data_IF_700219111702
#
_entry.id   IF_700219111702
#
_cell.length_a   1.000
_cell.length_b   1.000
_cell.length_c   1.000
_cell.angle_alpha   90.00
_cell.angle_beta   90.00
_cell.angle_gamma   90.00
#
_symmetry.space_group_name_H-M   'P 1'
#
loop_
_entity.id
_entity.type
_entity.pdbx_description
1 polymer ?
#
# COMPACT_ATOMS: atom_id res chain seq x y z
N UNK A 1 -23.18 23.82 -3.50
CA UNK A 1 -24.64 23.15 -2.90
C UNK A 1 -25.38 23.57 -1.80
N UNK A 2 -26.76 23.69 -1.77
CA UNK A 2 -27.59 23.56 -0.44
C UNK A 2 -28.12 21.88 -0.27
N UNK A 3 -28.41 21.76 1.03
CA UNK A 3 -28.94 20.60 1.57
C UNK A 3 -29.59 19.09 0.71
N UNK A 4 -30.85 20.15 -1.07
CA UNK A 4 -31.72 19.37 -1.42
C UNK A 4 -30.82 18.86 -2.62
N UNK A 5 -29.82 19.89 -3.19
CA UNK A 5 -29.07 19.48 -4.19
C UNK A 5 -28.15 18.64 -4.31
N UNK A 6 -27.75 18.23 -2.86
CA UNK A 6 -26.61 17.21 -2.07
C UNK A 6 -28.02 16.12 -1.99
N UNK A 7 -28.80 16.00 -1.09
CA UNK A 7 -29.84 14.80 -1.38
C UNK A 7 -30.28 14.49 -2.78
N UNK A 8 -30.49 15.20 -3.79
CA UNK A 8 -30.55 14.62 -5.21
C UNK A 8 -29.51 14.20 -5.37
N UNK A 9 -28.18 14.52 -6.04
CA UNK A 9 -26.91 13.83 -6.09
C UNK A 9 -26.51 13.03 -5.40
N UNK A 10 -26.75 12.83 -4.03
CA UNK A 10 -26.82 11.38 -3.37
C UNK A 10 -27.61 10.25 -4.30
N UNK A 11 -29.08 10.48 -4.57
CA UNK A 11 -29.57 9.28 -4.97
C UNK A 11 -28.80 8.65 -6.05
N UNK A 12 -28.18 9.46 -7.25
CA UNK A 12 -27.47 8.70 -8.29
C UNK A 12 -26.32 7.82 -7.70
N UNK A 13 -25.85 8.19 -7.13
CA UNK A 13 -24.33 7.24 -7.06
C UNK A 13 -24.61 6.06 -5.71
N UNK A 14 -23.65 5.58 -6.57
CA UNK A 14 -23.89 3.50 -5.92
C UNK A 14 -24.05 3.38 -4.16
N UNK A 15 -23.83 2.13 -4.19
CA UNK A 15 -24.13 1.92 -2.44
C UNK A 15 -22.62 1.03 -2.32
N UNK A 16 -21.58 1.06 -3.14
CA UNK A 16 -20.65 0.52 -3.06
C UNK A 16 -19.41 1.03 -2.39
N UNK A 17 -18.19 0.85 -2.07
CA UNK A 17 -17.22 1.15 -1.62
C UNK A 17 -16.59 2.25 -2.48
N UNK A 18 -15.92 3.36 -2.21
CA UNK A 18 -15.53 4.44 -3.37
C UNK A 18 -14.81 5.66 -2.56
N UNK A 19 -14.51 6.55 -3.63
CA UNK A 19 -14.04 7.92 -3.39
C UNK A 19 -15.12 8.89 -3.54
N UNK A 20 -15.23 10.25 -3.02
CA UNK A 20 -15.98 11.34 -3.50
C UNK A 20 -15.29 12.53 -3.45
N UNK A 21 -15.92 13.56 -4.16
CA UNK A 21 -14.82 14.47 -4.40
C UNK A 21 -16.06 15.79 -4.30
N UNK A 22 -16.27 16.95 -3.53
CA UNK A 22 -16.54 17.84 -3.55
C UNK A 22 -16.13 18.73 -4.53
N UNK A 23 -16.64 19.49 -5.15
CA UNK A 23 -15.46 20.48 -6.86
C UNK A 23 -16.25 22.05 -6.52
N UNK A 24 -15.46 22.78 -7.29
CA UNK A 24 -15.85 24.00 -7.41
C UNK A 24 -15.11 24.56 -8.72
N UNK A 25 -15.60 24.60 -9.86
CA UNK A 25 -15.52 24.41 -11.13
C UNK A 25 -14.20 23.27 -10.91
N UNK A 26 -12.86 23.29 -11.48
CA UNK A 26 -12.03 22.81 -11.43
C UNK A 26 -11.23 22.56 -10.29
N UNK A 27 -11.34 23.25 -9.38
CA UNK A 27 -10.72 22.84 -8.09
C UNK A 27 -11.49 21.65 -6.83
N UNK A 28 -10.82 20.63 -6.31
CA UNK A 28 -11.63 20.17 -5.63
C UNK A 28 -11.36 20.35 -4.56
N UNK A 29 -12.35 20.63 -3.50
CA UNK A 29 -12.37 21.34 -2.33
C UNK A 29 -12.17 20.09 -1.46
N UNK A 30 -12.82 19.23 -1.42
CA UNK A 30 -12.80 18.39 -0.83
C UNK A 30 -12.71 16.41 -1.00
N UNK A 31 -11.89 15.74 -0.69
CA UNK A 31 -11.92 14.16 -0.88
C UNK A 31 -12.51 13.61 0.20
N UNK A 32 -13.16 12.24 0.18
CA UNK A 32 -13.15 11.62 1.09
C UNK A 32 -13.97 9.96 0.57
N UNK A 33 -13.57 9.13 1.53
CA UNK A 33 -14.09 7.52 1.52
C UNK A 33 -15.10 7.29 1.96
N UNK A 34 -15.44 6.12 1.50
CA UNK A 34 -16.90 5.68 1.83
C UNK A 34 -16.60 4.25 1.77
N UNK A 35 -17.54 3.59 2.62
CA UNK A 35 -18.38 1.80 2.55
C UNK A 35 -19.23 2.13 1.68
N UNK A 36 -19.98 3.17 1.55
CA UNK A 36 -21.46 3.09 0.79
C UNK A 36 -21.36 4.58 0.25
N UNK A 37 -21.22 4.98 -1.06
CA UNK A 37 -21.14 6.55 -1.52
C UNK A 37 -22.35 7.03 -1.27
N UNK A 38 -23.15 6.45 -1.44
CA UNK A 38 -24.94 7.15 -1.72
C UNK A 38 -25.26 7.63 0.19
N UNK A 39 -24.97 6.73 1.09
CA UNK A 39 -24.87 7.07 1.99
C UNK A 39 -24.34 8.27 2.64
N UNK A 40 -22.95 8.11 2.35
CA UNK A 40 -22.20 9.39 3.27
C UNK A 40 -22.40 10.71 2.03
N UNK A 41 -22.35 10.81 1.20
CA UNK A 41 -22.64 11.97 0.42
C UNK A 41 -24.05 12.42 0.99
N UNK A 42 -24.89 11.69 1.21
CA UNK A 42 -26.11 12.36 1.80
C UNK A 42 -26.10 12.83 3.03
N UNK A 43 -25.04 12.16 3.97
CA UNK A 43 -24.69 12.82 5.23
C UNK A 43 -24.18 14.55 5.34
N UNK A 44 -23.74 14.79 3.94
CA UNK A 44 -23.29 16.07 3.82
C UNK A 44 -24.44 16.65 3.48
N UNK A 45 -25.67 16.37 3.56
CA UNK A 45 -26.99 17.69 3.58
C UNK A 45 -26.91 18.05 4.95
N UNK A 46 -26.52 17.34 6.06
CA UNK A 46 -26.94 18.09 7.22
C UNK A 46 -25.64 18.04 7.95
N UNK A 47 -24.67 18.88 7.60
CA UNK A 47 -23.01 18.93 8.08
C UNK A 47 -22.81 19.48 9.37
N UNK A 48 -22.75 19.06 10.22
CA UNK A 48 -22.49 18.98 11.71
C UNK A 48 -21.15 19.61 12.11
N UNK A 49 -20.21 20.56 11.41
CA UNK A 49 -19.41 21.48 11.20
C UNK A 49 -19.67 22.70 10.55
N UNK A 50 -19.91 23.78 10.71
CA UNK A 50 -19.14 25.35 9.93
C UNK A 50 -18.32 25.15 8.88
N UNK A 51 -17.36 24.01 9.29
CA UNK A 51 -16.20 24.34 8.12
C UNK A 51 -16.88 23.54 6.97
N UNK A 52 -17.70 22.34 7.44
CA UNK A 52 -18.06 21.42 6.51
C UNK A 52 -19.29 21.72 5.66
N UNK A 53 -19.96 22.72 6.24
CA UNK A 53 -20.96 23.88 5.58
C UNK A 53 -20.72 24.90 4.42
N UNK A 54 -19.79 25.34 4.94
CA UNK A 54 -18.48 25.91 3.97
C UNK A 54 -18.21 25.78 2.96
N UNK A 55 -17.92 24.08 3.19
CA UNK A 55 -16.96 23.38 1.94
C UNK A 55 -18.57 22.97 0.94
N UNK A 56 -19.15 22.16 1.42
CA UNK A 56 -20.97 22.12 0.54
C UNK A 56 -21.57 23.46 0.01
N UNK A 57 -21.64 23.97 0.64
CA UNK A 57 -22.04 25.57 0.14
C UNK A 57 -21.18 26.08 -1.20
N UNK A 58 -20.09 25.98 -1.46
CA UNK A 58 -18.84 26.32 -2.25
C UNK A 58 -18.81 25.29 -3.07
N UNK A 59 -19.22 24.11 -2.94
CA UNK A 59 -19.35 23.29 -4.03
C UNK A 59 -20.19 23.16 -5.23
N UNK A 60 -19.72 23.16 -6.43
CA UNK A 60 -21.00 23.33 -7.59
C UNK A 60 -21.40 21.30 -7.78
N UNK A 61 -20.52 20.26 -7.79
CA UNK A 61 -20.43 19.45 -7.97
C UNK A 61 -19.76 18.36 -7.18
N UNK A 62 -20.76 17.10 -6.93
CA UNK A 62 -19.77 15.97 -6.68
C UNK A 62 -19.34 14.64 -7.43
N UNK A 63 -18.20 14.33 -7.31
CA UNK A 63 -17.65 13.33 -8.43
C UNK A 63 -17.13 12.03 -7.60
N UNK A 64 -17.21 11.37 -7.79
CA UNK A 64 -17.16 10.13 -7.46
C UNK A 64 -16.36 8.88 -8.36
N UNK A 65 -15.26 7.93 -7.22
CA UNK A 65 -15.13 6.36 -8.15
C UNK A 65 -15.33 5.83 -7.10
N UNK A 66 -15.83 4.15 -7.84
CA UNK A 66 -16.21 3.26 -7.34
C UNK A 66 -14.92 2.50 -7.32
N UNK A 67 -14.70 1.84 -6.27
CA UNK A 67 -13.39 0.66 -6.03
C UNK A 67 -14.31 -0.92 -5.18
N UNK A 68 -13.41 -1.73 -5.33
CA UNK A 68 -13.90 -3.14 -5.11
C UNK A 68 -13.96 -3.71 -3.66
N UNK A 69 -12.80 -2.77 -3.04
CA UNK A 69 -13.18 -2.41 -1.47
C UNK A 69 -12.22 -1.33 -0.89
N UNK A 70 -12.62 -1.40 0.40
CA UNK A 70 -12.63 0.10 1.59
C UNK A 70 -11.10 -0.02 1.59
N UNK A 71 -10.45 -0.90 1.21
CA UNK A 71 -8.46 -0.62 1.51
C UNK A 71 -8.12 0.11 -0.03
N UNK A 72 -8.64 0.04 -1.01
CA UNK A 72 -8.86 0.94 -2.57
C UNK A 72 -9.22 1.91 -2.54
N UNK A 73 -10.41 2.02 -1.66
CA UNK A 73 -11.16 3.52 -1.36
C UNK A 73 -10.11 4.79 -0.66
N UNK A 74 -9.61 4.07 0.21
CA UNK A 74 -8.20 4.42 1.45
C UNK A 74 -7.24 4.46 0.40
N UNK A 75 -6.24 4.33 -0.19
CA UNK A 75 -5.77 4.64 -1.53
C UNK A 75 -5.99 5.88 -1.79
N UNK A 76 -6.79 5.78 -2.38
CA UNK A 76 -7.49 6.23 -3.81
C UNK A 76 -7.66 7.73 -3.11
N UNK A 77 -8.39 7.61 -1.92
CA UNK A 77 -8.84 9.02 -0.99
C UNK A 77 -7.07 9.55 -1.09
N UNK A 78 -6.17 8.87 -0.07
CA UNK A 78 -5.13 9.32 0.35
C UNK A 78 -4.06 9.89 -0.76
N UNK A 79 -4.03 9.22 -2.25
CA UNK A 79 -3.56 9.81 -3.61
C UNK A 79 -3.98 11.00 -3.94
N UNK A 80 -5.63 11.24 -3.82
CA UNK A 80 -6.25 12.30 -4.50
C UNK A 80 -5.91 13.53 -3.49
N UNK A 81 -5.79 13.44 -2.24
CA UNK A 81 -5.68 14.64 -0.97
C UNK A 81 -3.98 14.53 -1.46
N UNK A 82 -3.13 13.93 -1.32
CA UNK A 82 -1.59 14.32 -1.42
C UNK A 82 -1.38 15.04 -2.82
N UNK A 83 -2.04 14.61 -3.91
CA UNK A 83 -2.05 14.87 -5.35
C UNK A 83 -2.88 16.28 -5.34
N UNK A 84 -3.64 16.68 -4.82
CA UNK A 84 -4.71 17.50 -5.32
C UNK A 84 -4.40 18.53 -3.86
N UNK A 85 -4.13 18.38 -2.91
CA UNK A 85 -4.17 19.27 -1.53
C UNK A 85 -5.43 19.76 -1.53
N UNK A 86 -6.63 19.31 -1.66
CA UNK A 86 -7.73 20.24 -1.21
C UNK A 86 -7.79 20.86 -0.12
N UNK A 87 -8.44 21.97 -0.09
CA UNK A 87 -8.69 23.09 1.07
C UNK A 87 -9.31 22.72 2.25
N UNK A 88 -10.27 22.00 2.27
CA UNK A 88 -11.08 21.00 3.29
C UNK A 88 -10.47 20.00 4.30
N UNK A 89 -9.36 19.02 3.47
CA UNK A 89 -8.47 17.92 3.91
C UNK A 89 -8.08 18.79 5.03
N UNK A 90 -8.16 18.59 6.19
CA UNK A 90 -6.68 18.71 7.10
C UNK A 90 -6.08 17.50 8.02
N UNK A 91 -6.56 16.55 7.94
CA UNK A 91 -6.27 15.44 8.22
C UNK A 91 -5.19 14.63 7.62
N UNK A 92 -4.82 14.78 6.59
CA UNK A 92 -3.58 13.99 5.62
C UNK A 92 -2.96 14.85 4.67
N UNK A 93 -2.83 16.20 5.16
CA UNK A 93 -1.89 17.28 4.94
C UNK A 93 -0.75 16.96 5.63
N UNK A 94 -0.41 16.79 6.80
CA UNK A 94 0.51 16.27 7.72
C UNK A 94 0.99 15.12 7.23
N UNK A 95 2.41 14.62 6.93
CA UNK A 95 3.08 13.76 6.92
C UNK A 95 2.91 12.28 7.36
N UNK A 96 1.85 11.91 7.61
CA UNK A 96 0.67 10.82 8.15
C UNK A 96 0.53 9.75 6.94
N UNK A 97 1.16 9.70 5.71
CA UNK A 97 0.60 8.69 4.76
C UNK A 97 1.11 7.82 5.10
N UNK A 98 0.18 7.22 5.17
CA UNK A 98 0.10 5.45 5.35
C UNK A 98 1.69 4.41 4.09
N UNK A 99 2.21 3.83 5.39
CA UNK A 99 3.62 3.06 4.51
C UNK A 99 3.15 2.28 3.25
N UNK A 100 4.37 2.76 2.15
CA UNK A 100 4.19 1.68 1.31
C UNK A 100 5.05 0.31 1.50
N UNK A 101 5.22 -0.21 0.59
CA UNK A 101 6.51 -1.03 0.20
C UNK A 101 6.74 -1.06 -1.12
N UNK A 102 8.12 -0.67 -1.24
CA UNK A 102 8.48 0.39 -2.38
C UNK A 102 9.91 -0.70 -3.06
N UNK A 103 10.21 -1.57 -4.42
CA UNK A 103 11.26 -1.58 -5.15
C UNK A 103 11.47 -0.28 -5.74
N UNK A 104 12.84 -0.55 -5.48
CA UNK A 104 13.68 1.15 -6.31
C UNK A 104 14.02 0.12 -7.63
N UNK A 105 13.59 1.95 -8.49
CA UNK A 105 13.94 1.93 -9.59
C UNK A 105 15.44 1.84 -9.74
N UNK A 106 16.08 0.54 -9.54
CA UNK A 106 17.65 0.18 -9.69
C UNK A 106 17.03 -1.71 -10.19
N UNK A 107 18.62 -1.53 -11.33
CA UNK A 107 18.51 -2.92 -12.19
C UNK A 107 18.76 -3.97 -11.24
N UNK A 108 19.10 -3.37 -10.28
CA UNK A 108 19.10 -4.34 -8.64
C UNK A 108 18.88 -3.88 -7.74
N UNK A 109 16.92 -4.22 -7.27
CA UNK A 109 16.20 -3.36 -6.77
C UNK A 109 16.35 -3.72 -5.65
N UNK A 110 16.25 -2.48 -4.47
CA UNK A 110 16.36 -2.64 -2.87
C UNK A 110 14.64 -2.88 -2.45
N UNK A 111 14.26 -3.65 -1.32
CA UNK A 111 12.72 -3.71 -0.82
C UNK A 111 12.99 -2.88 0.33
N UNK A 112 12.13 -1.60 0.84
CA UNK A 112 11.90 -1.09 1.32
C UNK A 112 10.05 -0.17 2.26
N UNK A 113 10.37 -0.20 3.58
CA UNK A 113 9.25 0.44 4.06
C UNK A 113 9.42 1.65 3.86
N UNK A 114 8.45 2.42 3.09
CA UNK A 114 8.62 3.79 2.93
C UNK A 114 7.15 4.58 2.64
N UNK A 115 6.89 5.97 2.92
CA UNK A 115 5.52 6.62 2.74
C UNK A 115 5.74 7.89 1.53
N UNK A 116 7.22 7.71 1.00
CA UNK A 116 7.78 8.65 -0.10
C UNK A 116 8.43 7.95 -1.01
N UNK A 117 8.21 6.90 -1.94
CA UNK A 117 8.79 6.06 -3.10
C UNK A 117 9.42 6.91 -4.23
N UNK A 118 10.31 6.86 -4.34
CA UNK A 118 11.06 7.37 -5.36
C UNK A 118 10.42 7.23 -6.55
N UNK A 119 10.68 8.14 -7.57
CA UNK A 119 10.42 7.77 -9.47
C UNK A 119 10.42 6.62 -9.74
N UNK A 120 9.69 6.23 -10.57
CA UNK A 120 9.75 4.69 -11.48
C UNK A 120 10.42 3.94 -10.37
N UNK A 121 9.59 3.84 -8.85
CA UNK A 121 10.03 2.67 -8.24
C UNK A 121 8.39 1.96 -8.07
N UNK A 122 8.28 0.54 -7.94
CA UNK A 122 7.32 -0.11 -8.20
C UNK A 122 6.53 -0.19 -6.58
N UNK A 123 5.34 0.48 -6.22
CA UNK A 123 5.58 0.31 -4.80
C UNK A 123 3.92 -0.30 -4.99
N UNK A 124 3.70 -1.13 -3.52
CA UNK A 124 2.60 -1.81 -3.03
C UNK A 124 1.80 -0.91 -1.51
N UNK A 125 1.00 -0.97 -1.71
CA UNK A 125 0.03 -0.73 -0.97
C UNK A 125 -0.53 0.79 -0.93
N UNK A 126 -1.38 1.57 0.08
CA UNK A 126 -0.59 1.89 1.50
C UNK A 126 -1.49 0.94 2.00
N UNK A 127 -0.55 0.42 3.28
CA UNK A 127 -1.00 -0.57 4.09
C UNK A 127 -1.48 0.62 5.30
N UNK A 128 -2.26 -0.13 6.34
CA UNK A 128 -2.68 0.26 7.51
C UNK A 128 -1.85 -0.24 8.69
N UNK A 129 -1.25 -1.25 8.14
CA UNK A 129 -0.80 -1.72 10.04
C UNK A 129 0.82 -1.69 9.17
N UNK A 130 1.72 -0.96 10.27
CA UNK A 130 2.72 -0.93 9.44
C UNK A 130 3.81 -2.17 10.38
N UNK A 131 3.43 -2.33 11.65
CA UNK A 131 4.06 -3.56 12.36
C UNK A 131 4.12 -4.68 11.28
N UNK A 132 2.95 -4.92 10.93
CA UNK A 132 2.77 -6.13 9.73
C UNK A 132 3.45 -6.13 9.02
N UNK A 133 3.74 -4.90 8.55
CA UNK A 133 4.06 -4.72 6.90
C UNK A 133 5.97 -4.77 7.21
N UNK A 134 6.67 -4.38 8.32
CA UNK A 134 7.91 -4.50 8.60
C UNK A 134 8.28 -6.27 8.83
N UNK A 135 7.03 -6.71 9.64
CA UNK A 135 7.03 -8.03 9.41
C UNK A 135 7.31 -8.69 8.38
N UNK A 136 6.23 -8.60 7.48
CA UNK A 136 6.27 -9.62 6.10
C UNK A 136 7.37 -8.79 5.44
N UNK A 137 7.74 -7.65 5.04
CA UNK A 137 8.84 -7.52 4.64
C UNK A 137 10.25 -8.11 4.99
N UNK A 138 10.44 -8.05 6.32
CA UNK A 138 11.57 -8.69 6.97
C UNK A 138 11.66 -10.04 6.33
N UNK A 139 10.10 -11.34 6.59
CA UNK A 139 10.53 -12.43 5.99
C UNK A 139 10.63 -12.59 4.47
N UNK A 140 10.52 -11.55 3.82
CA UNK A 140 11.03 -11.82 2.24
C UNK A 140 12.16 -11.55 2.56
N UNK A 141 12.59 -10.57 3.41
CA UNK A 141 14.42 -10.10 3.08
C UNK A 141 14.92 -11.45 3.53
N UNK A 142 14.55 -11.88 4.71
CA UNK A 142 15.26 -13.17 5.04
C UNK A 142 15.22 -14.65 3.95
N UNK A 143 14.31 -14.76 3.66
CA UNK A 143 14.43 -16.01 2.58
C UNK A 143 14.41 -15.50 1.33
N UNK A 144 14.61 -14.30 0.64
CA UNK A 144 15.05 -14.40 -0.54
C UNK A 144 16.44 -13.43 -0.16
N UNK A 145 16.69 -12.82 0.40
CA UNK A 145 17.99 -12.30 0.75
C UNK A 145 18.19 -10.69 -0.22
N UNK A 146 16.97 -10.11 -0.31
CA UNK A 146 16.81 -9.20 -1.24
C UNK A 146 17.98 -7.90 -0.05
N UNK A 147 18.53 -7.01 -1.02
CA UNK A 147 19.47 -6.25 -0.24
C UNK A 147 18.52 -4.78 0.32
N UNK A 148 18.95 -4.09 1.15
CA UNK A 148 18.09 -3.30 1.91
C UNK A 148 19.43 -1.96 2.07
N UNK A 149 20.68 -2.40 1.15
CA UNK A 149 21.39 -1.17 1.36
C UNK A 149 20.73 -0.01 0.30
N UNK A 150 21.50 1.27 0.59
CA UNK A 150 21.05 2.69 -0.13
C UNK A 150 21.76 2.34 -1.84
N UNK A 151 20.90 2.81 -2.83
CA UNK A 151 22.35 2.85 -4.15
C UNK A 151 23.90 3.39 -3.84
N UNK A 152 23.82 4.04 -3.50
CA UNK A 152 25.00 4.64 -3.18
C UNK A 152 25.89 3.47 -2.42
N UNK A 153 25.64 2.68 -1.60
CA UNK A 153 26.04 2.06 -0.87
C UNK A 153 26.34 1.06 -1.53
N UNK A 154 25.62 0.20 -2.40
CA UNK A 154 25.65 -0.83 -3.62
C UNK A 154 26.60 -0.05 -4.30
N UNK A 155 26.41 0.74 -5.29
CA UNK A 155 27.80 1.15 -6.09
C UNK A 155 29.04 1.33 -5.79
N UNK A 156 29.33 1.45 -4.13
CA UNK A 156 30.41 2.10 -3.41
C UNK A 156 31.09 0.52 -2.80
N UNK A 157 30.59 -0.77 -3.16
CA UNK A 157 31.11 -2.17 -2.55
C UNK A 157 31.94 -3.00 -3.55
N UNK A 158 33.32 -2.73 -2.69
CA UNK A 158 34.06 -4.06 -3.08
C UNK A 158 34.51 -5.55 -2.52
N UNK A 159 33.62 -5.60 -1.42
CA UNK A 159 33.37 -6.31 -0.67
C UNK A 159 32.07 -7.13 0.07
N UNK A 160 31.61 -7.78 0.29
CA UNK A 160 30.58 -8.53 0.96
C UNK A 160 30.46 -7.54 1.81
N UNK A 161 29.11 -7.46 2.39
CA UNK A 161 29.00 -6.50 4.14
C UNK A 161 28.24 -7.43 5.16
N UNK A 162 28.42 -6.90 6.23
CA UNK A 162 27.46 -7.77 7.44
C UNK A 162 26.23 -8.44 7.22
N UNK A 163 25.92 -7.31 6.54
CA UNK A 163 24.18 -8.50 5.76
C UNK A 163 24.39 -9.67 5.03
N UNK A 164 25.49 -9.88 4.50
CA UNK A 164 25.77 -11.15 3.54
C UNK A 164 26.37 -12.14 4.64
N UNK A 165 26.94 -11.63 5.64
CA UNK A 165 27.99 -12.40 6.64
C UNK A 165 26.95 -13.25 7.45
N UNK A 166 25.42 -12.29 7.43
CA UNK A 166 24.33 -12.53 8.62
C UNK A 166 23.67 -13.62 7.46
N UNK A 167 23.68 -13.65 6.66
CA UNK A 167 22.65 -14.18 5.82
C UNK A 167 21.50 -13.32 5.51
N UNK A 168 21.67 -12.55 5.23
CA UNK A 168 20.17 -11.48 5.26
C UNK A 168 20.01 -11.31 3.98
N UNK A 169 21.62 -10.63 3.01
CA UNK A 169 21.83 -10.43 1.93
C UNK A 169 22.14 -11.01 0.93
N UNK A 170 22.21 -11.59 -0.38
CA UNK A 170 22.82 -12.14 -1.45
C UNK A 170 23.97 -11.46 -2.20
N UNK A 171 24.28 -10.46 -1.54
CA UNK A 171 25.64 -9.36 -1.94
C UNK A 171 25.71 -9.38 -3.40
N UNK A 172 24.46 -8.76 -4.06
CA UNK A 172 24.49 -8.80 -5.48
C UNK A 172 25.53 -7.15 -5.62
N UNK A 173 25.56 -6.42 -4.94
CA UNK A 173 26.95 -5.82 -5.47
C UNK A 173 28.08 -5.96 -5.70
N UNK A 174 28.94 -7.50 -5.12
CA UNK A 174 30.23 -7.89 -5.69
C UNK A 174 30.04 -9.26 -6.31
N UNK A 175 28.58 -9.62 -6.91
CA UNK A 175 28.51 -10.75 -7.53
C UNK A 175 28.16 -12.19 -7.21
N UNK A 176 28.09 -12.10 -5.97
CA UNK A 176 28.30 -13.35 -4.95
C UNK A 176 26.62 -14.23 -5.53
N UNK A 177 25.80 -13.50 -6.29
CA UNK A 177 24.55 -13.68 -6.78
C UNK A 177 24.60 -12.97 -8.24
N UNK A 178 24.32 -14.17 -9.34
CA UNK A 178 23.95 -13.42 -10.54
C UNK A 178 23.11 -12.63 -10.57
N UNK A 179 22.55 -11.73 -11.80
CA UNK A 179 21.71 -10.23 -11.75
C UNK A 179 20.43 -11.59 -11.98
N UNK A 180 20.35 -12.67 -13.38
CA UNK A 180 19.09 -13.45 -13.27
C UNK A 180 18.83 -13.91 -12.30
N UNK A 181 19.63 -14.93 -11.45
CA UNK A 181 19.02 -15.13 -9.88
C UNK A 181 18.26 -14.22 -9.01
N UNK A 182 18.93 -13.54 -8.83
CA UNK A 182 18.53 -12.13 -8.10
C UNK A 182 17.62 -11.31 -8.65
N UNK A 183 17.01 -10.90 -10.02
CA UNK A 183 16.00 -11.08 -10.29
C UNK A 183 14.46 -11.89 -10.40
N UNK A 184 14.55 -12.91 -10.48
CA UNK A 184 14.25 -14.31 -9.65
C UNK A 184 13.57 -13.88 -8.20
N UNK A 185 14.33 -14.05 -7.50
CA UNK A 185 13.89 -13.53 -6.11
C UNK A 185 13.25 -12.18 -5.85
N UNK A 186 13.40 -11.11 -6.67
CA UNK A 186 12.64 -9.95 -6.80
C UNK A 186 11.31 -10.25 -7.36
N UNK A 187 11.12 -10.98 -8.40
CA UNK A 187 9.70 -11.11 -8.47
C UNK A 187 9.08 -11.92 -8.17
N UNK A 188 9.60 -13.21 -7.34
CA UNK A 188 8.87 -13.57 -6.63
C UNK A 188 7.78 -12.90 -5.50
N UNK A 189 8.89 -12.21 -4.67
CA UNK A 189 8.53 -10.69 -3.49
C UNK A 189 7.90 -9.94 -3.97
N UNK A 190 7.87 -9.51 -5.37
CA UNK A 190 6.37 -9.05 -6.41
C UNK A 190 5.11 -9.62 -6.11
N UNK A 191 5.39 -10.97 -6.75
CA UNK A 191 3.87 -11.63 -6.38
C UNK A 191 3.12 -11.80 -5.21
N UNK A 192 4.08 -12.12 -4.68
CA UNK A 192 3.46 -12.00 -3.03
C UNK A 192 2.58 -10.85 -2.59
N UNK A 193 3.11 -9.48 -2.98
CA UNK A 193 2.23 -8.16 -2.84
C UNK A 193 0.84 -8.11 -3.92
N UNK A 194 1.09 -8.71 -5.10
CA UNK A 194 0.18 -9.63 -6.21
C UNK A 194 -0.88 -10.51 -6.44
N UNK A 195 -0.91 -10.92 -4.61
CA UNK A 195 -1.53 -12.00 -4.16
C UNK A 195 -1.56 -13.30 -3.69
N UNK A 196 -0.04 -14.15 -4.65
CA UNK A 196 0.46 -15.27 -4.35
C UNK A 196 1.09 -15.46 -2.93
N UNK A 197 0.32 -15.54 -2.08
CA UNK A 197 0.58 -15.91 -0.28
C UNK A 197 1.60 -16.93 -0.84
N UNK A 198 1.38 -17.96 -1.65
CA UNK A 198 2.22 -19.33 -1.56
C UNK A 198 3.65 -19.27 -1.77
N UNK A 199 4.04 -18.22 -2.36
CA UNK A 199 5.65 -18.14 -2.98
C UNK A 199 6.22 -17.58 -1.42
N UNK A 200 5.46 -17.63 0.03
CA UNK A 200 6.68 -16.91 0.76
C UNK A 200 6.02 -17.93 2.15
N UNK A 201 4.74 -18.40 1.89
CA UNK A 201 4.14 -18.85 2.99
C UNK A 201 4.80 -20.22 3.11
N UNK A 202 4.85 -21.23 2.29
CA UNK A 202 5.07 -22.40 1.69
C UNK A 202 6.69 -22.90 2.47
N UNK A 203 7.83 -21.93 2.10
CA UNK A 203 9.17 -22.17 2.34
C UNK A 203 9.10 -21.90 3.72
N UNK A 204 8.85 -21.03 4.27
CA UNK A 204 7.86 -20.50 5.50
C UNK A 204 7.70 -21.47 6.57
N UNK A 205 6.33 -22.34 6.00
CA UNK A 205 5.74 -23.62 6.84
C UNK A 205 7.05 -24.73 6.65
N UNK A 206 7.58 -25.44 5.57
CA UNK A 206 8.98 -26.27 5.67
C UNK A 206 10.02 -25.82 6.41
N UNK A 207 10.55 -24.74 6.50
CA UNK A 207 11.69 -23.93 7.32
C UNK A 207 10.92 -24.31 8.93
N UNK A 208 9.49 -23.98 9.49
CA UNK A 208 8.90 -24.39 10.67
C UNK A 208 8.82 -25.77 11.05
N UNK A 209 8.74 -26.39 9.98
CA UNK A 209 8.24 -28.04 10.50
C UNK A 209 9.61 -28.66 10.53
N UNK A 210 10.60 -28.22 9.67
CA UNK A 210 12.01 -28.65 10.00
C UNK A 210 13.02 -28.67 11.42
N UNK A 211 12.42 -26.99 11.69
CA UNK A 211 13.05 -26.64 12.78
C UNK A 211 12.03 -27.60 14.11
N UNK A 212 10.80 -27.96 13.76
CA UNK A 212 9.77 -28.43 15.23
C UNK A 212 10.35 -29.91 15.11
N UNK A 213 10.86 -30.28 13.87
CA UNK A 213 11.50 -31.71 13.81
C UNK A 213 12.60 -31.90 14.62
N UNK A 214 13.98 -31.22 13.87
CA UNK A 214 14.94 -30.89 14.74
C UNK A 214 14.82 -30.49 16.83
N UNK A 215 13.91 -30.01 17.42
CA UNK A 215 13.13 -29.95 18.65
C UNK A 215 14.09 -28.66 18.70
N UNK A 216 14.46 -27.76 17.58
CA UNK A 216 14.64 -25.97 17.67
C UNK A 216 13.12 -25.34 17.68
N UNK A 217 12.66 -25.65 19.33
CA UNK A 217 11.27 -24.87 19.61
C UNK A 217 11.02 -23.56 19.72
N UNK A 218 11.93 -22.54 19.76
CA UNK A 218 12.47 -21.60 19.58
C UNK A 218 12.32 -20.86 18.49
N UNK A 219 13.26 -21.36 17.67
CA UNK A 219 13.49 -21.43 16.08
C UNK A 219 11.73 -21.34 15.45
N UNK A 220 11.58 -22.75 15.64
CA UNK A 220 9.62 -22.91 14.82
C UNK A 220 9.08 -22.06 15.40
N UNK A 221 8.99 -21.58 16.75
CA UNK A 221 7.98 -20.75 17.23
C UNK A 221 8.01 -19.38 16.53
N UNK A 222 9.05 -18.86 16.42
CA UNK A 222 9.38 -17.88 15.88
C UNK A 222 9.15 -17.50 13.80
N UNK A 223 9.40 -18.88 13.31
CA UNK A 223 8.77 -19.24 12.24
C UNK A 223 7.19 -19.07 12.11
N UNK A 224 6.89 -19.93 12.87
CA UNK A 224 4.97 -19.90 13.09
C UNK A 224 4.77 -18.21 13.15
N UNK A 225 5.09 -17.87 14.28
CA UNK A 225 4.53 -15.96 14.25
C UNK A 225 4.65 -15.46 13.00
N UNK A 226 5.63 -15.50 12.11
CA UNK A 226 5.85 -15.09 10.36
C UNK A 226 4.86 -15.76 9.51
N UNK A 227 4.63 -16.31 9.65
CA UNK A 227 3.97 -17.55 9.10
C UNK A 227 2.45 -17.21 8.94
N UNK A 228 1.72 -17.26 10.31
CA UNK A 228 0.98 -16.55 10.38
C UNK A 228 0.75 -15.11 10.12
N UNK A 229 1.80 -13.97 10.21
CA UNK A 229 1.95 -13.12 9.80
C UNK A 229 1.77 -12.73 8.31
N UNK A 230 2.15 -13.82 7.35
CA UNK A 230 2.11 -13.37 6.18
C UNK A 230 1.08 -14.64 5.22
N UNK A 231 0.02 -15.27 5.84
CA UNK A 231 -1.10 -15.74 5.76
C UNK A 231 -2.31 -14.72 5.97
N UNK A 232 -2.04 -13.83 7.18
CA UNK A 232 -2.78 -12.90 7.71
C UNK A 232 -3.06 -11.77 6.61
N UNK A 233 -1.64 -11.64 5.92
CA UNK A 233 -1.44 -10.18 5.36
C UNK A 233 -2.44 -10.02 4.43
N UNK A 234 -2.75 -10.42 3.56
CA UNK A 234 -3.87 -10.57 2.09
C UNK A 234 -5.48 -10.64 2.75
N UNK A 235 -5.81 -10.90 3.81
CA UNK A 235 -6.85 -11.42 4.11
C UNK A 235 -7.44 -10.76 5.61
N UNK A 236 -6.50 -9.29 5.70
CA UNK A 236 -7.39 -8.16 6.22
C UNK A 236 -6.57 -6.84 6.02
N UNK A 237 -6.77 -6.55 4.62
CA UNK A 237 -6.57 -5.51 3.97
C UNK A 237 -4.66 -5.55 3.67
N UNK A 238 -4.48 -6.44 2.95
CA UNK A 238 -3.37 -6.44 2.44
C UNK A 238 -3.17 -6.57 0.98
N UNK A 239 -4.55 -6.37 0.57
CA UNK A 239 -4.59 -6.43 -1.08
C UNK A 239 -3.80 -5.09 -1.52
N UNK A 240 -2.56 -5.35 -2.17
CA UNK A 240 -1.70 -4.22 -3.20
C UNK A 240 -2.73 -4.08 -3.93
N UNK A 241 -2.79 -3.07 -4.76
CA UNK A 241 -3.63 -2.20 -5.57
C UNK A 241 -2.15 -2.18 -6.96
N UNK A 242 -2.13 -2.98 -7.36
CA UNK A 242 -1.69 -2.92 -8.80
C UNK A 242 -2.35 -1.75 -9.24
N UNK A 243 -0.92 -0.71 -9.89
CA UNK A 243 -1.30 0.64 -11.11
C UNK A 243 -1.91 0.25 -12.47
N UNK A 244 -3.27 -0.96 -12.40
CA UNK A 244 -3.73 -1.00 -13.79
C UNK A 244 -5.07 0.25 -13.76
N UNK A 245 -4.52 1.36 -14.48
CA UNK A 245 -5.37 1.93 -15.27
C UNK A 245 -6.51 1.54 -15.71
N UNK A 246 -7.34 0.51 -15.45
CA UNK A 246 -8.45 0.52 -15.95
C UNK A 246 -9.75 1.39 -15.55
N UNK A 247 -9.46 2.48 -16.72
CA UNK A 247 -9.91 3.94 -17.04
C UNK A 247 -11.65 3.70 -17.37
N UNK A 248 -12.32 3.04 -15.83
CA UNK A 248 -13.69 3.52 -15.74
C UNK A 248 -14.34 4.77 -15.14
N UNK A 249 -13.66 5.45 -15.73
CA UNK A 249 -14.28 7.09 -15.95
C UNK A 249 -15.87 7.23 -16.62
N UNK A 250 -17.02 6.65 -15.67
CA UNK A 250 -17.96 6.79 -16.43
C UNK A 250 -18.32 8.87 -16.21
N UNK A 251 -17.67 9.07 -17.36
CA UNK A 251 -18.32 10.69 -17.79
C UNK A 251 -19.88 10.45 -17.72
N UNK A 252 -20.73 11.48 -16.59
CA UNK A 252 -21.85 12.31 -17.14
C UNK A 252 -21.69 13.66 -16.72
#
# INVERSE_FOLDING_TARGET
>A
MDAEAVRERARDLPTEPGVYQFRAGETTLYVGKALDLRDRVRSYADPRSGRIRGMVERADRVEFAVTDTETQALLLEANLIKRLRPRYNVRLKDDKSYPLVAFSDHAVPRIEVTRDPEEGAVAYGPFTDVGRVETVVKAIRDEYRLRGCSDHKYEGRDRPCLDYEMGICSAPCTGEIGAERYAEDVAAARRFFEGETGVLADPLRRRMEAAAEANEFERAANLRDRLEAVEAFHGEGGEAVSDRSDDRTVDV
#
